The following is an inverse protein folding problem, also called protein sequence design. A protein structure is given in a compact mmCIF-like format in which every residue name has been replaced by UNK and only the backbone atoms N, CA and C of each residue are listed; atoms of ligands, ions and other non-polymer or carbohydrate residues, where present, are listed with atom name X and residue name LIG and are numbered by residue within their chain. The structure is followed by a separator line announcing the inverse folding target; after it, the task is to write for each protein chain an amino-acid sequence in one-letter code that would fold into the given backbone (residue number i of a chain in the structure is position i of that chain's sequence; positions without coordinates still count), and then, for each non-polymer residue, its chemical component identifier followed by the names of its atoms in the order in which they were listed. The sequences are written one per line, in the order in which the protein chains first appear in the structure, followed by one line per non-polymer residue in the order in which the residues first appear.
data_IF_120484640473
#
_entry.id   IF_120484640473
#
_cell.length_a   1.000
_cell.length_b   1.000
_cell.length_c   1.000
_cell.angle_alpha   90.00
_cell.angle_beta   90.00
_cell.angle_gamma   90.00
#
_symmetry.space_group_name_H-M   'P 1'
#
loop_
_entity.id
_entity.type
_entity.pdbx_description
1 polymer ?
#
# COMPACT_ATOMS: atom_id res chain seq x y z
N UNK A 1 -1.96 -17.09 21.19
CA UNK A 1 -1.61 -16.33 20.10
C UNK A 1 -0.16 -16.35 19.81
N UNK A 2 0.82 -16.00 18.70
CA UNK A 2 2.47 -16.22 18.82
C UNK A 2 3.13 -15.51 19.93
N UNK A 3 3.92 -16.12 20.84
CA UNK A 3 5.05 -15.07 21.54
C UNK A 3 5.86 -14.24 21.03
N UNK A 4 6.01 -13.19 21.24
CA UNK A 4 6.74 -11.81 20.42
C UNK A 4 7.97 -12.23 20.41
N UNK A 5 8.98 -13.65 20.39
CA UNK A 5 9.73 -14.10 20.39
C UNK A 5 9.31 -14.94 19.04
N UNK A 6 8.60 -16.75 19.27
CA UNK A 6 8.26 -17.11 17.70
C UNK A 6 8.14 -15.97 16.70
N UNK A 7 7.54 -15.02 16.77
CA UNK A 7 7.52 -14.17 15.47
C UNK A 7 8.60 -13.12 15.20
N UNK A 8 9.73 -12.93 15.88
CA UNK A 8 11.10 -12.65 15.16
C UNK A 8 11.69 -14.16 14.98
N UNK A 9 11.76 -15.31 15.41
CA UNK A 9 12.59 -16.53 14.72
C UNK A 9 11.81 -16.63 13.35
N UNK A 10 10.15 -16.83 13.37
CA UNK A 10 9.85 -16.96 12.13
C UNK A 10 10.22 -16.01 11.34
N UNK A 11 10.19 -14.49 11.32
CA UNK A 11 10.53 -13.13 10.78
C UNK A 11 11.90 -14.01 10.00
N UNK A 12 12.70 -13.59 11.05
CA UNK A 12 14.12 -14.23 10.83
C UNK A 12 14.62 -15.14 9.52
N UNK A 13 13.93 -16.05 9.67
CA UNK A 13 13.65 -17.48 8.56
C UNK A 13 13.26 -17.15 7.68
N UNK A 14 12.51 -16.56 7.57
CA UNK A 14 11.64 -16.14 6.14
C UNK A 14 12.70 -15.07 5.50
N UNK A 15 13.61 -14.18 6.29
CA UNK A 15 14.26 -13.12 5.74
C UNK A 15 15.44 -14.21 5.17
N UNK A 16 15.92 -15.00 5.68
CA UNK A 16 17.02 -15.81 5.31
C UNK A 16 16.82 -16.88 4.72
N UNK A 17 15.60 -17.31 4.16
CA UNK A 17 15.29 -18.18 2.98
C UNK A 17 14.87 -17.42 1.65
N UNK A 18 14.41 -15.97 1.57
CA UNK A 18 14.16 -14.75 0.97
C UNK A 18 16.03 -14.43 0.28
N UNK A 19 17.06 -14.50 0.96
CA UNK A 19 17.93 -13.68 0.41
C UNK A 19 18.74 -14.72 0.00
N UNK A 20 18.64 -16.70 0.91
CA UNK A 20 19.01 -17.39 -0.31
C UNK A 20 18.41 -17.94 -1.44
N UNK A 21 17.45 -17.20 -1.83
CA UNK A 21 16.69 -17.64 -2.48
C UNK A 21 17.03 -16.46 -4.12
N UNK A 22 17.24 -15.45 -3.30
CA UNK A 22 17.74 -14.43 -4.32
C UNK A 22 19.08 -13.99 -4.43
N UNK A 23 20.13 -14.96 -3.75
CA UNK A 23 21.43 -14.73 -3.86
C UNK A 23 22.27 -16.27 -5.50
N UNK A 24 20.44 -16.90 -5.60
CA UNK A 24 20.40 -18.45 -6.73
C UNK A 24 20.44 -17.74 -8.04
N UNK A 25 19.60 -16.42 -7.93
CA UNK A 25 18.80 -15.61 -8.80
C UNK A 25 20.05 -14.58 -9.52
N UNK A 26 20.98 -15.27 -10.92
CA UNK A 26 21.65 -13.78 -11.67
C UNK A 26 20.72 -13.30 -12.64
N UNK A 27 19.39 -12.87 -12.36
CA UNK A 27 18.88 -11.46 -13.41
C UNK A 27 19.98 -10.79 -13.64
N UNK A 28 20.21 -10.50 -15.02
CA UNK A 28 20.54 -8.96 -15.68
C UNK A 28 18.98 -8.64 -15.64
N UNK A 29 18.69 -7.54 -14.56
CA UNK A 29 17.53 -6.65 -15.18
C UNK A 29 17.23 -5.80 -16.07
N UNK A 30 16.58 -6.13 -16.80
CA UNK A 30 16.09 -5.63 -17.40
C UNK A 30 15.31 -4.45 -16.81
N UNK A 31 15.54 -3.23 -16.07
CA UNK A 31 14.52 -2.23 -15.25
C UNK A 31 14.48 -1.23 -16.25
N UNK A 32 12.78 -1.66 -16.03
CA UNK A 32 11.93 -0.43 -16.77
C UNK A 32 12.09 -0.67 -18.19
N UNK A 33 10.65 -0.24 -18.82
CA UNK A 33 10.29 0.35 -20.14
C UNK A 33 11.29 2.04 -20.41
N UNK A 34 11.48 2.04 -21.83
CA UNK A 34 12.09 3.77 -21.52
C UNK A 34 10.78 4.37 -21.05
N UNK A 35 10.49 4.96 -20.69
CA UNK A 35 9.78 6.14 -20.29
C UNK A 35 9.58 6.95 -21.08
N UNK A 36 8.74 6.77 -22.07
CA UNK A 36 8.35 8.24 -22.62
C UNK A 36 7.31 9.11 -21.69
N UNK A 37 7.60 10.62 -22.16
CA UNK A 37 6.82 10.97 -21.49
C UNK A 37 5.64 11.17 -20.77
N UNK A 38 5.04 10.55 -20.03
CA UNK A 38 4.03 10.10 -19.27
C UNK A 38 3.60 11.56 -18.42
N UNK A 39 3.62 12.65 -18.38
CA UNK A 39 2.83 13.37 -18.15
C UNK A 39 1.45 13.49 -17.69
N UNK A 40 0.92 12.80 -16.80
CA UNK A 40 -0.63 13.47 -16.68
C UNK A 40 -1.09 14.71 -17.40
N UNK A 41 -1.66 14.27 -18.19
CA UNK A 41 -2.76 15.79 -18.51
C UNK A 41 -4.12 16.06 -17.63
N UNK A 42 -3.82 17.47 -17.25
CA UNK A 42 -4.87 18.06 -16.30
C UNK A 42 -6.39 17.78 -17.00
N UNK A 43 -6.93 17.17 -16.18
CA UNK A 43 -8.48 17.19 -16.61
C UNK A 43 -8.99 18.07 -15.44
N UNK A 44 -10.01 18.51 -16.07
CA UNK A 44 -11.01 19.45 -15.35
C UNK A 44 -11.83 18.98 -14.74
N UNK A 45 -12.41 17.25 -14.79
CA UNK A 45 -13.13 16.92 -14.10
C UNK A 45 -12.93 16.12 -12.76
N UNK A 46 -13.31 17.13 -11.85
CA UNK A 46 -13.64 17.17 -10.49
C UNK A 46 -14.61 16.25 -9.97
N UNK A 47 -14.22 14.52 -10.03
CA UNK A 47 -15.30 13.62 -9.47
C UNK A 47 -16.20 13.74 -8.08
N UNK A 48 -16.94 14.79 -7.82
CA UNK A 48 -17.54 15.39 -6.34
C UNK A 48 -18.98 14.79 -7.05
N UNK A 49 -18.92 13.71 -7.59
CA UNK A 49 -20.69 13.15 -7.76
C UNK A 49 -20.84 12.28 -6.60
N UNK A 50 -22.29 12.65 -6.34
CA UNK A 50 -22.78 11.75 -5.27
C UNK A 50 -22.38 10.14 -5.32
N UNK A 51 -22.27 9.70 -6.53
CA UNK A 51 -21.85 8.46 -6.74
C UNK A 51 -20.09 8.32 -6.29
N UNK A 52 -19.43 9.26 -6.51
CA UNK A 52 -18.13 9.08 -6.08
C UNK A 52 -17.80 8.89 -4.70
N UNK A 53 -18.41 10.26 -4.20
CA UNK A 53 -18.78 10.18 -2.27
C UNK A 53 -19.06 9.11 -1.51
N UNK A 54 -20.24 8.16 -2.42
CA UNK A 54 -20.51 7.12 -1.90
C UNK A 54 -19.35 5.42 -2.06
N UNK A 55 -18.76 5.81 -2.79
CA UNK A 55 -17.63 4.98 -2.93
C UNK A 55 -16.55 4.85 -2.11
N UNK A 56 -16.07 6.68 -2.18
CA UNK A 56 -15.41 7.02 -0.93
C UNK A 56 -15.61 6.57 0.51
N UNK A 57 -16.94 6.57 0.99
CA UNK A 57 -17.20 6.17 2.36
C UNK A 57 -17.75 4.61 2.40
N UNK A 58 -17.75 3.50 1.30
CA UNK A 58 -18.75 2.29 1.06
C UNK A 58 -17.61 1.71 2.18
N UNK A 59 -16.32 1.75 2.73
CA UNK A 59 -15.64 0.58 3.81
C UNK A 59 -14.83 1.54 4.76
N UNK A 60 -15.47 3.13 5.39
CA UNK A 60 -14.72 3.51 6.19
C UNK A 60 -15.43 2.72 7.63
N UNK A 61 -14.77 2.63 8.47
CA UNK A 61 -15.72 2.11 9.59
C UNK A 61 -16.17 3.09 10.84
N UNK A 62 -15.17 4.15 10.75
CA UNK A 62 -16.29 5.43 11.47
C UNK A 62 -16.65 6.29 10.40
N UNK A 63 -17.99 6.82 10.41
CA UNK A 63 -17.86 8.23 9.56
C UNK A 63 -19.08 8.90 10.29
N UNK A 64 -19.01 10.47 10.22
CA UNK A 64 -20.13 11.22 10.91
C UNK A 64 -20.63 11.87 9.62
N UNK A 65 -21.46 12.47 8.89
CA UNK A 65 -22.22 13.33 7.98
C UNK A 65 -21.22 12.47 6.78
N UNK A 66 -20.21 13.82 6.20
CA UNK A 66 -19.31 13.56 5.14
C UNK A 66 -17.97 13.32 5.40
N UNK A 67 -17.26 13.73 6.72
CA UNK A 67 -16.43 12.66 7.35
C UNK A 67 -15.88 11.62 7.95
N UNK A 68 -14.81 11.79 7.85
CA UNK A 68 -14.27 10.36 8.69
C UNK A 68 -13.86 10.56 10.33
N UNK A 69 -14.38 9.71 10.75
CA UNK A 69 -13.91 10.06 12.43
C UNK A 69 -12.64 9.33 12.57
N UNK A 70 -11.86 9.36 13.35
CA UNK A 70 -10.31 9.23 13.01
C UNK A 70 -9.73 9.58 14.94
N UNK A 71 -9.23 8.61 15.26
CA UNK A 71 -8.82 8.56 16.47
C UNK A 71 -7.56 9.97 16.57
N UNK A 72 -7.30 11.03 17.74
CA UNK A 72 -6.20 11.93 17.43
C UNK A 72 -5.39 10.91 18.26
N UNK A 73 -4.32 11.13 17.59
CA UNK A 73 -2.93 10.72 17.65
C UNK A 73 -1.98 12.22 18.75
N UNK A 74 -2.33 11.04 20.42
CA UNK A 74 -1.91 11.80 21.02
C UNK A 74 -0.59 11.63 20.85
N UNK A 75 0.41 13.14 20.85
CA UNK A 75 2.38 13.34 20.88
C UNK A 75 2.35 13.24 21.83
#
# INVERSE_FOLDING_TARGET
MATKEEIVVQAKKIMDEFVSALSKVNVKEKFGAERKNQMRVPSKDCPDSAEFRKRIFRNVPKIKDDYFIMEKKEW
#
